data_IF_309099228595
#
_entry.id   IF_309099228595
#
_cell.length_a   1.000
_cell.length_b   1.000
_cell.length_c   1.000
_cell.angle_alpha   90.00
_cell.angle_beta   90.00
_cell.angle_gamma   90.00
#
_symmetry.space_group_name_H-M   'P 1'
#
loop_
_entity.id
_entity.type
_entity.pdbx_description
1 polymer ?
#
# COMPACT_ATOMS: atom_id res chain seq x y z
N UNK A 1 -0.66 9.29 23.96
CA UNK A 1 0.16 8.34 22.54
C UNK A 1 0.12 10.20 21.70
N UNK A 2 1.02 10.56 21.15
CA UNK A 2 1.15 11.83 20.92
C UNK A 2 0.65 11.95 19.39
N UNK A 3 -1.11 12.43 19.03
CA UNK A 3 -1.72 12.30 18.14
C UNK A 3 -0.90 12.54 16.39
N UNK A 4 -0.05 13.08 16.32
CA UNK A 4 0.38 13.34 15.55
C UNK A 4 1.75 13.05 14.64
N UNK A 5 2.26 11.89 15.97
CA UNK A 5 3.09 10.89 15.60
C UNK A 5 2.16 9.50 14.86
N UNK A 6 0.93 9.70 14.95
CA UNK A 6 0.22 8.38 14.76
C UNK A 6 -0.45 8.83 13.13
N UNK A 7 -0.92 10.56 13.16
CA UNK A 7 -0.72 10.61 11.40
C UNK A 7 0.37 11.00 10.85
N UNK A 8 1.49 10.77 10.83
CA UNK A 8 2.38 11.11 10.37
C UNK A 8 2.88 9.81 10.12
N UNK A 9 2.86 8.74 10.95
CA UNK A 9 3.41 7.34 10.90
C UNK A 9 2.49 6.71 9.65
N UNK A 10 0.90 7.31 9.61
CA UNK A 10 0.05 7.14 8.65
C UNK A 10 0.55 7.41 7.18
N UNK A 11 0.82 8.13 6.97
CA UNK A 11 0.97 9.10 6.00
C UNK A 11 2.29 8.41 5.49
N UNK A 12 3.66 8.56 6.44
CA UNK A 12 4.56 7.52 5.63
C UNK A 12 4.46 6.48 5.12
N UNK A 13 3.85 5.34 6.15
CA UNK A 13 3.61 4.01 5.52
C UNK A 13 2.47 3.60 4.56
N UNK A 14 1.39 5.15 4.37
CA UNK A 14 1.04 5.21 2.64
C UNK A 14 1.66 5.33 1.60
N UNK A 15 2.78 6.14 1.38
CA UNK A 15 3.93 6.57 0.74
C UNK A 15 4.47 5.52 0.37
N UNK A 16 4.93 4.66 1.20
CA UNK A 16 6.11 3.20 1.35
C UNK A 16 5.21 2.29 0.31
N UNK A 17 4.01 2.40 1.35
CA UNK A 17 3.27 0.86 0.71
C UNK A 17 2.54 1.60 -1.26
N UNK A 18 2.55 2.70 -1.19
CA UNK A 18 2.27 2.72 -2.71
C UNK A 18 3.15 2.61 -3.68
N UNK A 19 4.82 3.23 -2.84
CA UNK A 19 5.99 3.30 -3.77
C UNK A 19 5.84 1.43 -4.26
N UNK A 20 6.27 0.82 -2.81
CA UNK A 20 6.20 -0.41 -2.66
C UNK A 20 5.53 -1.33 -4.04
N UNK A 21 4.40 -1.27 -3.78
CA UNK A 21 3.24 -1.93 -4.37
C UNK A 21 3.39 -1.48 -5.69
N UNK A 22 3.81 0.10 -6.78
CA UNK A 22 4.00 0.25 -8.06
C UNK A 22 5.07 -0.51 -8.44
N UNK A 23 6.26 -0.25 -7.24
CA UNK A 23 7.50 -0.47 -8.00
C UNK A 23 7.62 -2.40 -8.01
N UNK A 24 7.01 -3.16 -7.30
CA UNK A 24 6.78 -4.54 -7.49
C UNK A 24 5.78 -4.99 -8.17
N UNK A 25 4.55 -4.10 -8.78
CA UNK A 25 4.58 -4.35 -10.19
C UNK A 25 4.63 -4.30 -11.11
N UNK A 26 5.24 -2.95 -11.75
CA UNK A 26 6.47 -2.91 -12.49
C UNK A 26 7.64 -4.18 -12.62
N UNK A 27 7.91 -4.33 -11.97
CA UNK A 27 9.16 -5.89 -11.83
C UNK A 27 8.02 -6.95 -12.27
N UNK A 28 6.74 -7.15 -12.43
CA UNK A 28 6.23 -8.25 -13.11
C UNK A 28 6.30 -8.87 -14.18
N UNK A 29 6.55 -10.05 -14.48
CA UNK A 29 6.64 -10.17 -15.83
C UNK A 29 5.78 -9.76 -17.07
N UNK A 30 4.55 -9.98 -16.65
CA UNK A 30 3.02 -9.97 -17.28
C UNK A 30 3.83 -7.95 -17.44
N UNK A 31 3.64 -7.40 -16.95
CA UNK A 31 3.88 -6.20 -16.98
C UNK A 31 4.69 -4.91 -17.84
N UNK A 32 5.69 -5.84 -17.63
CA UNK A 32 7.25 -5.54 -18.48
C UNK A 32 6.62 -6.24 -19.98
N UNK A 33 6.41 -7.03 -20.16
CA UNK A 33 5.96 -7.70 -21.42
C UNK A 33 4.76 -6.20 -22.66
N UNK A 34 4.02 -6.16 -21.21
CA UNK A 34 2.83 -4.50 -22.06
C UNK A 34 3.60 -3.40 -21.71
N UNK A 35 4.68 -3.73 -21.31
CA UNK A 35 5.64 -2.19 -21.58
C UNK A 35 6.44 -2.61 -22.88
N UNK A 36 6.28 -3.28 -23.51
CA UNK A 36 7.22 -3.49 -25.10
C UNK A 36 8.40 -3.85 -24.61
N UNK A 37 8.69 -4.88 -23.35
CA UNK A 37 9.99 -5.41 -23.05
C UNK A 37 9.87 -7.06 -23.74
N UNK A 38 9.09 -7.23 -24.48
CA UNK A 38 9.21 -8.35 -25.37
C UNK A 38 9.90 -8.20 -26.68
N UNK A 39 9.72 -9.51 -27.29
CA UNK A 39 10.77 -9.39 -28.83
C UNK A 39 9.95 -8.45 -29.57
N UNK A 40 10.19 -8.00 -31.08
CA UNK A 40 9.57 -6.97 -31.87
C UNK A 40 8.65 -6.11 -31.21
N UNK A 41 8.88 -5.67 -29.72
CA UNK A 41 7.41 -5.15 -29.14
C UNK A 41 5.92 -5.62 -29.01
N UNK A 42 6.06 -7.08 -29.34
CA UNK A 42 5.29 -7.81 -28.76
C UNK A 42 4.63 -7.62 -27.94
N UNK A 43 2.93 -7.89 -27.84
CA UNK A 43 2.49 -7.49 -26.39
C UNK A 43 2.24 -6.59 -25.56
N UNK A 44 3.26 -5.27 -26.29
CA UNK A 44 3.18 -3.99 -26.39
C UNK A 44 1.35 -3.14 -26.33
N UNK A 45 0.87 -3.24 -24.76
CA UNK A 45 -0.33 -2.53 -24.03
C UNK A 45 -0.06 -1.55 -23.16
N UNK A 46 -0.23 -0.27 -23.30
CA UNK A 46 0.30 0.74 -22.37
C UNK A 46 -1.12 1.34 -21.61
N UNK A 47 -2.25 0.76 -22.16
CA UNK A 47 -3.49 0.55 -21.69
C UNK A 47 -3.49 0.01 -19.88
N UNK A 48 -2.57 -0.61 -19.86
CA UNK A 48 -2.43 -1.15 -18.67
C UNK A 48 -1.63 -0.23 -17.68
N UNK A 49 -1.02 1.24 -17.98
CA UNK A 49 -0.55 1.87 -17.22
C UNK A 49 -1.39 2.63 -16.70
N UNK A 50 -3.15 2.77 -17.52
CA UNK A 50 -4.42 3.42 -16.98
C UNK A 50 -5.44 2.68 -16.18
N UNK A 51 -5.20 1.14 -16.70
CA UNK A 51 -6.28 0.23 -15.79
C UNK A 51 -5.22 0.07 -14.25
N UNK A 52 -4.43 -0.68 -14.75
CA UNK A 52 -3.87 -1.34 -13.49
C UNK A 52 -3.21 -0.56 -12.62
N UNK A 53 -2.52 0.57 -12.91
CA UNK A 53 -1.23 1.31 -11.63
C UNK A 53 -2.22 1.82 -10.60
N UNK A 54 -3.53 3.36 -11.52
CA UNK A 54 -3.87 3.52 -10.11
C UNK A 54 -4.83 2.72 -9.16
N UNK A 55 -4.97 1.57 -9.28
CA UNK A 55 -5.52 0.58 -8.60
C UNK A 55 -4.25 0.06 -7.71
N UNK A 56 -3.07 0.01 -8.68
CA UNK A 56 -2.01 -0.59 -7.44
C UNK A 56 -1.56 0.57 -6.62
N UNK A 57 -1.35 1.32 -7.04
CA UNK A 57 -0.84 2.79 -6.98
C UNK A 57 -2.22 2.85 -5.19
N UNK A 58 -3.66 3.62 -5.42
CA UNK A 58 -4.39 3.02 -3.69
C UNK A 58 -4.27 2.03 -2.93
N UNK A 59 -4.29 0.85 -4.16
CA UNK A 59 -4.57 -0.36 -2.88
C UNK A 59 -3.16 -0.60 -1.82
N UNK A 60 -1.94 0.01 -2.96
CA UNK A 60 -0.54 0.17 -1.96
C UNK A 60 -0.75 1.09 -0.85
N UNK A 61 -1.63 2.50 -1.40
CA UNK A 61 -1.37 3.60 -0.44
C UNK A 61 -2.64 2.60 1.14
N UNK A 62 -3.82 2.30 0.25
CA UNK A 62 -4.31 2.27 1.65
C UNK A 62 -4.81 1.12 2.44
N UNK A 63 -4.06 0.28 1.73
CA UNK A 63 -3.85 -1.01 3.26
C UNK A 63 -2.88 -0.78 4.38
N UNK A 64 -1.72 -0.64 4.02
CA UNK A 64 -1.05 -0.39 4.90
C UNK A 64 -1.66 0.96 6.07
N UNK A 65 -1.80 1.82 5.91
CA UNK A 65 -2.44 2.62 6.63
C UNK A 65 -3.73 1.66 7.03
N UNK A 66 -4.51 1.24 6.64
CA UNK A 66 -5.89 0.62 7.07
C UNK A 66 -5.22 -0.18 8.10
N UNK A 67 -4.28 -1.27 7.84
CA UNK A 67 -3.82 -2.34 8.83
C UNK A 67 -3.04 -1.19 10.27
N UNK A 68 -2.56 -0.46 10.05
CA UNK A 68 -1.91 0.52 11.05
C UNK A 68 -2.96 1.04 12.11
N UNK A 69 -3.92 1.39 11.78
CA UNK A 69 -6.03 2.22 12.14
C UNK A 69 -5.95 0.73 13.33
N UNK A 70 -6.40 -0.38 12.21
CA UNK A 70 -6.65 -1.66 13.07
C UNK A 70 -6.21 -2.47 13.97
N UNK A 71 -4.62 -1.82 13.82
CA UNK A 71 -3.57 -2.39 14.82
C UNK A 71 -3.40 -1.90 16.22
N UNK A 72 -3.47 0.28 15.63
CA UNK A 72 -3.53 0.99 16.90
C UNK A 72 -4.80 0.89 17.22
N UNK A 73 -6.02 0.70 17.04
CA UNK A 73 -7.32 0.64 17.51
C UNK A 73 -7.48 -0.84 18.31
N UNK A 74 -6.98 -2.08 18.23
CA UNK A 74 -6.68 -3.32 19.23
C UNK A 74 -5.75 -3.03 20.13
N UNK A 75 -4.69 -2.13 19.98
CA UNK A 75 -3.43 -1.43 21.27
C UNK A 75 -4.73 -0.78 22.38
N UNK A 76 -4.90 -0.17 21.94
CA UNK A 76 -5.49 0.76 22.75
C UNK A 76 -6.97 0.31 23.34
N UNK A 77 -7.42 -0.17 23.16
CA UNK A 77 -8.79 -0.92 23.80
C UNK A 77 -8.59 -2.25 24.30
N UNK A 78 -7.06 -2.79 23.73
CA UNK A 78 -6.87 -3.65 24.96
C UNK A 78 -6.11 -3.15 26.55
N UNK A 79 -5.84 -2.27 26.65
CA UNK A 79 -5.44 -1.25 27.86
C UNK A 79 -6.36 -0.85 28.51
N UNK A 80 -7.81 -0.38 27.81
CA UNK A 80 -8.81 -0.47 29.14
C UNK A 80 -9.13 -0.84 29.47
N UNK A 81 -9.18 -2.11 29.16
CA UNK A 81 -9.68 -3.52 29.85
C UNK A 81 -8.84 -4.30 31.11
N UNK A 82 -7.80 -3.66 30.99
CA UNK A 82 -6.61 -4.21 31.79
C UNK A 82 -6.68 -3.10 33.05
N UNK A 83 -7.40 -1.94 33.62
CA UNK A 83 -7.25 -1.40 34.66
C UNK A 83 -8.31 -1.11 35.40
N UNK A 84 -9.43 -2.13 34.66
CA UNK A 84 -10.72 -2.54 35.67
C UNK A 84 -10.55 -3.39 36.70
N UNK A 85 -9.53 -4.20 36.69
CA UNK A 85 -9.35 -5.40 37.09
C UNK A 85 -8.24 -4.78 38.55
N UNK A 86 -7.79 -3.81 38.74
CA UNK A 86 -7.20 -3.78 39.80
C UNK A 86 -7.59 -2.63 40.91
#
# INVERSE_FOLDING_TARGET
MNRNAVTCGGCLLSMVGALAATLWWLSSARTRIHLGKGFENEGMDLSVLFTELPLVFLTGAVLPALVYALFTRALVGRRDVSDDHR
#
